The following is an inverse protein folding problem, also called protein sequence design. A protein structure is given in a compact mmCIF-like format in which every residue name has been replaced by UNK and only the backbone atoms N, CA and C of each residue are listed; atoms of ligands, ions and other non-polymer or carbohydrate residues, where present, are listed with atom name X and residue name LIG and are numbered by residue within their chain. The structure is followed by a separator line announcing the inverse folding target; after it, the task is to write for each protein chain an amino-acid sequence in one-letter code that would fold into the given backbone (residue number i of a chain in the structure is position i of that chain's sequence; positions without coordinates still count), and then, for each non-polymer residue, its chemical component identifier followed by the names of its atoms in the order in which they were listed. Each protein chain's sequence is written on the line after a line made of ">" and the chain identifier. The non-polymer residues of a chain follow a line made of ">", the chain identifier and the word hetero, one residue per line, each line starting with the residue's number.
data_IF_561193466843
#
_entry.id   IF_561193466843
#
_cell.length_a   1.000
_cell.length_b   1.000
_cell.length_c   1.000
_cell.angle_alpha   90.00
_cell.angle_beta   90.00
_cell.angle_gamma   90.00
#
_symmetry.space_group_name_H-M   'P 1'
#
loop_
_entity.id
_entity.type
_entity.pdbx_description
1 polymer ?
#
# COMPACT_ATOMS: atom_id res chain seq x y z
N UNK A 1 -1.86 3.01 -7.49
CA UNK A 1 -2.75 3.05 -6.89
C UNK A 1 -2.97 1.35 -6.25
N UNK A 2 -3.81 1.46 -5.34
CA UNK A 2 -3.80 0.38 -4.66
C UNK A 2 -4.92 -0.70 -5.52
N UNK A 3 -4.31 -1.88 -5.19
CA UNK A 3 -5.55 -2.86 -5.98
C UNK A 3 -6.52 -3.57 -5.04
N UNK A 4 -6.49 -3.95 -3.87
CA UNK A 4 -7.01 -4.16 -2.79
C UNK A 4 -7.74 -3.07 -1.21
N UNK A 5 -8.21 -3.31 -0.79
CA UNK A 5 -8.23 -2.72 0.58
C UNK A 5 -7.64 -2.76 1.30
N UNK A 6 -6.95 -2.12 1.98
CA UNK A 6 -5.56 -2.60 3.16
C UNK A 6 -6.81 -1.82 4.85
N UNK A 7 -6.61 -0.57 4.39
CA UNK A 7 -7.61 0.01 5.54
C UNK A 7 -8.48 1.48 4.96
N UNK A 8 -9.61 0.93 4.84
CA UNK A 8 -10.93 1.88 4.57
C UNK A 8 -11.18 2.98 5.20
N UNK A 9 -10.89 3.02 6.80
CA UNK A 9 -11.27 4.27 7.27
C UNK A 9 -10.25 5.09 7.16
N UNK A 10 -8.87 4.92 6.94
CA UNK A 10 -7.88 5.73 6.80
C UNK A 10 -7.49 6.05 5.22
N UNK A 11 -8.51 5.89 4.30
CA UNK A 11 -8.23 6.30 3.17
C UNK A 11 -7.85 5.51 2.30
N UNK A 12 -7.31 4.35 2.68
CA UNK A 12 -6.28 3.37 1.83
C UNK A 12 -7.29 2.34 1.26
N UNK A 13 -8.42 2.12 0.09
CA UNK A 13 -9.06 1.24 -0.27
C UNK A 13 -8.60 1.16 -1.89
N UNK A 14 -9.12 0.14 -2.41
CA UNK A 14 -8.42 -0.06 -3.84
C UNK A 14 -9.22 1.52 -4.87
N UNK A 15 -8.45 1.60 -5.60
CA UNK A 15 -8.36 2.90 -6.28
C UNK A 15 -7.78 4.29 -5.91
N UNK A 16 -7.13 4.04 -4.52
CA UNK A 16 -6.55 5.16 -3.87
C UNK A 16 -5.24 5.60 -4.79
N UNK A 17 -5.18 6.81 -5.28
CA UNK A 17 -3.73 7.05 -6.08
C UNK A 17 -2.73 7.88 -4.76
N UNK A 18 -1.57 7.48 -5.30
CA UNK A 18 -0.63 7.66 -4.56
C UNK A 18 0.79 7.79 -5.39
N UNK A 19 1.73 9.14 -4.90
CA UNK A 19 3.33 9.07 -5.94
C UNK A 19 3.89 8.48 -4.68
N UNK A 20 4.68 7.29 -5.59
CA UNK A 20 6.02 7.12 -4.85
C UNK A 20 7.06 7.79 -3.95
N UNK A 21 7.34 8.09 -3.49
CA UNK A 21 8.13 9.44 -2.49
C UNK A 21 10.06 8.61 -2.62
N UNK A 22 9.81 7.08 -1.86
CA UNK A 22 10.78 6.90 -1.73
C UNK A 22 10.77 4.62 -2.13
N UNK A 23 11.67 4.61 -2.37
CA UNK A 23 11.78 2.93 -2.38
C UNK A 23 13.15 2.64 -1.62
N UNK A 24 12.88 2.06 -0.52
CA UNK A 24 14.09 0.98 0.38
C UNK A 24 13.87 -0.45 0.16
N UNK A 25 15.37 -0.80 1.05
CA UNK A 25 15.00 -2.14 0.72
C UNK A 25 13.99 -2.95 1.82
N UNK A 26 13.43 -3.47 1.26
CA UNK A 26 12.16 -3.74 2.00
C UNK A 26 10.93 -3.05 2.45
N UNK A 27 10.80 -1.81 1.94
CA UNK A 27 9.44 -0.99 2.27
C UNK A 27 9.45 0.12 0.59
N UNK A 28 8.42 0.53 0.95
CA UNK A 28 7.79 1.87 -0.09
C UNK A 28 7.13 2.99 0.81
N UNK A 29 7.71 3.87 0.59
CA UNK A 29 7.04 5.16 0.89
C UNK A 29 6.30 5.76 -0.24
N UNK A 30 4.96 6.02 0.37
CA UNK A 30 4.05 6.87 -0.68
C UNK A 30 3.64 8.19 -0.19
N UNK A 31 3.01 8.66 -1.16
CA UNK A 31 2.13 10.22 -0.53
C UNK A 31 0.89 10.18 -1.46
N UNK A 32 -0.09 10.14 -0.64
CA UNK A 32 -1.93 10.48 -0.91
C UNK A 32 -1.84 11.44 -1.50
N UNK A 33 -2.80 11.64 -3.01
CA UNK A 33 -2.38 12.40 -3.81
C UNK A 33 -4.05 13.08 -4.38
N UNK A 34 -4.72 12.20 -3.83
CA UNK A 34 -6.28 12.32 -3.79
C UNK A 34 -7.16 12.02 -2.95
N UNK A 35 -8.21 12.49 -2.33
CA UNK A 35 -9.25 11.78 -1.23
C UNK A 35 -9.13 13.04 -0.26
N UNK A 36 -9.64 12.58 1.05
CA UNK A 36 -9.45 12.76 2.54
C UNK A 36 -8.24 13.30 3.10
N UNK A 37 -7.46 12.40 2.79
CA UNK A 37 -6.22 11.40 3.19
C UNK A 37 -4.88 12.29 2.19
N UNK A 38 -5.39 13.62 1.80
CA UNK A 38 -3.97 14.00 0.66
C UNK A 38 -3.00 14.42 1.66
N UNK A 39 -1.73 14.18 0.95
CA UNK A 39 -0.45 14.22 1.68
C UNK A 39 -0.33 13.73 2.40
N UNK A 40 -1.02 12.91 2.80
CA UNK A 40 -0.53 11.76 3.96
C UNK A 40 0.48 10.50 3.42
N UNK A 41 1.47 10.01 4.25
CA UNK A 41 2.55 9.33 3.95
C UNK A 41 1.97 7.96 4.79
N UNK A 42 2.43 6.84 3.58
CA UNK A 42 2.06 5.55 4.16
C UNK A 42 3.28 4.68 3.80
N UNK A 43 3.87 4.12 4.67
CA UNK A 43 4.70 3.10 4.72
C UNK A 43 4.05 1.50 4.30
N UNK A 44 4.91 0.67 3.26
CA UNK A 44 4.25 -0.86 2.79
C UNK A 44 5.51 -1.46 2.87
N UNK A 45 5.46 -2.44 3.63
CA UNK A 45 6.09 -3.10 4.27
C UNK A 45 6.42 -4.50 2.67
N UNK A 46 7.56 -4.51 1.99
CA UNK A 46 7.94 -5.72 1.09
C UNK A 46 7.13 -7.26 1.35
N UNK A 47 8.08 -7.31 2.80
CA UNK A 47 7.99 -8.82 3.29
C UNK A 47 6.74 -9.25 3.51
N UNK A 48 5.46 -8.29 3.74
CA UNK A 48 3.85 -9.14 3.99
C UNK A 48 3.83 -9.97 2.47
N UNK A 49 4.08 -9.69 1.74
CA UNK A 49 3.71 -10.55 0.11
C UNK A 49 4.22 -12.28 0.32
N UNK A 50 5.07 -12.28 0.94
CA UNK A 50 6.26 -13.67 0.69
C UNK A 50 5.24 -14.62 1.33
N UNK A 51 4.61 -14.50 2.51
CA UNK A 51 3.53 -15.56 3.12
C UNK A 51 1.98 -16.29 2.56
N UNK A 52 1.60 -15.30 1.29
CA UNK A 52 0.78 -15.66 0.78
C UNK A 52 0.73 -16.36 -0.50
N UNK A 53 1.87 -16.55 -1.15
CA UNK A 53 2.21 -17.74 -2.38
C UNK A 53 2.86 -18.45 -2.21
N UNK A 54 3.17 -19.23 -0.67
CA UNK A 54 3.35 -20.49 -0.63
C UNK A 54 2.54 -21.47 -0.04
N UNK A 55 1.63 -21.61 0.12
CA UNK A 55 -0.02 -22.16 0.68
C UNK A 55 -0.73 -22.04 -0.75
N UNK A 56 -0.87 -23.16 -1.18
CA UNK A 56 -1.45 -22.78 -2.83
C UNK A 56 -2.26 -24.43 -2.28
N UNK A 57 -3.17 -24.68 -2.44
CA UNK A 57 -3.88 -26.01 -1.98
C UNK A 57 -3.43 -27.14 -2.54
N UNK A 58 -3.22 -28.59 -2.16
CA UNK A 58 -2.54 -29.74 -2.65
C UNK A 58 -3.93 -30.09 -3.91
#
# INVERSE_FOLDING_TARGET
>A
MLLRNINQAAGLCNGTRMTITQLGNGYIEAQIITGTHVSDKVYYLKSLYHQATQNGPS
#
